data_IF_248744332791
#
_entry.id   IF_248744332791
#
_cell.length_a   1.000
_cell.length_b   1.000
_cell.length_c   1.000
_cell.angle_alpha   90.00
_cell.angle_beta   90.00
_cell.angle_gamma   90.00
#
_symmetry.space_group_name_H-M   'P 1'
#
loop_
_entity.id
_entity.type
_entity.pdbx_description
1 polymer ?
#
# COMPACT_ATOMS: atom_id res chain seq x y z
N UNK A 1 -20.34 -7.08 22.72
CA UNK A 1 -20.43 -5.69 22.10
C UNK A 1 -19.92 -5.78 20.81
N UNK A 2 -20.98 -5.73 19.84
CA UNK A 2 -20.82 -5.21 17.79
C UNK A 2 -19.75 -3.90 18.35
N UNK A 3 -18.30 -3.95 17.69
CA UNK A 3 -17.47 -3.60 17.52
C UNK A 3 -17.87 -2.52 16.30
N UNK A 4 -18.48 -1.17 16.41
CA UNK A 4 -18.43 -0.44 15.61
C UNK A 4 -17.47 0.08 14.39
N UNK A 5 -18.25 -0.78 13.06
CA UNK A 5 -17.18 -1.13 11.84
C UNK A 5 -17.21 0.59 11.40
N UNK A 6 -15.57 0.61 11.56
CA UNK A 6 -15.27 2.16 11.01
C UNK A 6 -15.63 2.21 9.37
N UNK A 7 -16.53 3.39 9.30
CA UNK A 7 -17.24 3.63 7.75
C UNK A 7 -15.98 3.85 6.37
N UNK A 8 -16.52 3.49 5.24
CA UNK A 8 -15.53 4.11 3.99
C UNK A 8 -14.96 5.37 4.21
N UNK A 9 -15.07 6.70 4.90
CA UNK A 9 -14.60 7.60 4.62
C UNK A 9 -13.63 8.13 5.51
N UNK A 10 -14.55 7.16 6.68
CA UNK A 10 -13.31 7.40 7.63
C UNK A 10 -11.66 6.79 7.75
N UNK A 11 -11.89 5.30 7.36
CA UNK A 11 -10.83 4.20 7.10
C UNK A 11 -10.15 5.32 5.44
N UNK A 12 -10.55 6.16 4.29
CA UNK A 12 -9.92 6.33 3.51
C UNK A 12 -9.35 7.82 3.75
N UNK A 13 -9.60 8.66 4.97
CA UNK A 13 -9.21 9.51 5.72
C UNK A 13 -8.20 9.03 6.61
N UNK A 14 -7.91 7.88 7.07
CA UNK A 14 -7.10 7.61 8.28
C UNK A 14 -5.69 7.24 6.94
N UNK A 15 -6.56 6.54 6.20
CA UNK A 15 -5.16 6.13 5.17
C UNK A 15 -4.72 7.36 4.64
N UNK A 16 -5.25 8.46 4.10
CA UNK A 16 -4.33 9.35 3.67
C UNK A 16 -3.55 10.41 4.93
N UNK A 17 -4.57 10.61 5.84
CA UNK A 17 -3.46 11.45 7.00
C UNK A 17 -2.04 10.91 7.22
N UNK A 18 -2.41 9.06 7.00
CA UNK A 18 -1.01 8.44 7.39
C UNK A 18 0.00 8.69 6.13
N UNK A 19 -0.51 9.00 4.87
CA UNK A 19 0.36 9.07 3.90
C UNK A 19 0.80 10.93 3.28
N UNK A 20 -0.15 11.49 3.70
CA UNK A 20 0.65 12.33 3.63
C UNK A 20 1.48 13.65 4.98
N UNK A 21 2.09 12.69 5.73
CA UNK A 21 3.13 12.80 6.49
C UNK A 21 4.28 13.50 6.07
N UNK A 22 5.55 13.63 6.70
CA UNK A 22 6.97 14.11 6.45
C UNK A 22 6.71 13.46 4.53
N UNK A 23 6.85 12.58 4.68
CA UNK A 23 7.06 11.76 3.16
C UNK A 23 6.73 12.58 1.96
N UNK A 24 5.74 12.99 2.17
CA UNK A 24 4.81 13.60 0.32
C UNK A 24 5.91 14.94 0.02
N UNK A 25 6.57 15.43 1.11
CA UNK A 25 7.11 16.43 0.72
C UNK A 25 8.69 16.32 0.38
N UNK A 26 8.66 15.36 1.25
CA UNK A 26 10.88 15.04 1.32
C UNK A 26 11.14 14.25 0.12
N UNK A 27 10.07 13.75 -0.37
CA UNK A 27 10.63 12.70 -1.85
C UNK A 27 10.44 14.15 -2.77
N UNK A 28 9.62 14.36 -3.00
CA UNK A 28 9.91 15.62 -4.57
C UNK A 28 10.72 16.23 -4.09
N UNK A 29 11.33 16.74 -2.85
CA UNK A 29 12.05 17.84 -2.64
C UNK A 29 13.57 17.07 -3.04
N UNK A 30 13.49 16.19 -2.37
CA UNK A 30 14.84 15.33 -2.76
C UNK A 30 15.30 14.78 -4.27
N UNK A 31 14.19 14.24 -4.71
CA UNK A 31 14.26 13.90 -5.86
C UNK A 31 14.74 15.33 -7.06
N UNK A 32 14.05 16.22 -6.71
CA UNK A 32 14.49 17.53 -7.66
C UNK A 32 16.03 18.37 -7.35
N UNK A 33 16.44 17.67 -6.39
CA UNK A 33 18.14 18.14 -5.91
C UNK A 33 18.97 17.55 -7.00
N UNK A 34 18.52 16.34 -7.69
CA UNK A 34 19.38 14.80 -8.51
C UNK A 34 18.32 15.09 -10.11
N UNK A 35 17.21 15.39 -10.16
CA UNK A 35 16.60 15.30 -11.49
C UNK A 35 16.00 16.62 -12.37
N UNK A 36 16.11 16.49 -13.39
CA UNK A 36 15.12 17.72 -13.94
C UNK A 36 13.26 17.47 -13.96
N UNK A 37 12.56 18.44 -14.20
CA UNK A 37 11.36 18.62 -13.58
C UNK A 37 10.47 17.22 -15.02
N UNK A 38 11.28 17.60 -15.86
CA UNK A 38 10.32 16.58 -16.60
C UNK A 38 10.30 15.07 -16.04
N UNK A 39 11.71 14.44 -15.54
CA UNK A 39 12.16 13.41 -15.46
C UNK A 39 11.23 12.78 -13.98
N UNK A 40 11.17 14.01 -12.88
CA UNK A 40 10.56 13.74 -11.71
C UNK A 40 8.53 13.36 -12.02
N UNK A 41 7.98 14.10 -13.29
CA UNK A 41 6.71 13.95 -13.80
C UNK A 41 6.98 12.51 -14.28
N UNK A 42 7.40 11.85 -14.90
CA UNK A 42 7.45 10.53 -15.82
C UNK A 42 7.72 9.53 -14.42
N UNK A 43 9.15 10.01 -13.40
CA UNK A 43 8.44 9.16 -12.32
C UNK A 43 7.58 9.11 -11.29
N UNK A 44 7.11 10.14 -11.32
CA UNK A 44 5.39 10.04 -10.45
C UNK A 44 4.28 9.20 -11.21
N UNK A 45 4.58 9.63 -12.54
CA UNK A 45 3.70 9.04 -13.50
C UNK A 45 3.65 7.52 -13.23
N UNK A 46 5.04 7.06 -13.54
CA UNK A 46 5.40 5.66 -13.38
C UNK A 46 4.89 4.49 -12.20
N UNK A 47 5.55 5.60 -11.10
CA UNK A 47 4.79 4.86 -9.16
C UNK A 47 3.55 4.92 -9.01
N UNK A 48 2.40 6.12 -9.32
CA UNK A 48 1.43 6.22 -8.90
C UNK A 48 0.59 5.39 -10.36
N UNK A 49 0.77 5.00 -11.19
CA UNK A 49 0.36 3.65 -12.04
C UNK A 49 0.71 2.22 -11.78
N UNK A 50 1.99 2.40 -10.76
CA UNK A 50 2.55 0.66 -9.83
C UNK A 50 1.19 0.89 -8.93
N UNK A 51 1.26 1.86 -7.99
CA UNK A 51 0.53 1.52 -6.85
C UNK A 51 -1.00 1.28 -7.09
N UNK A 52 -1.25 1.63 -8.32
CA UNK A 52 -2.68 1.66 -8.88
C UNK A 52 -3.09 0.02 -8.65
N UNK A 53 -2.12 -0.84 -9.90
CA UNK A 53 -1.67 -2.27 -9.70
C UNK A 53 -1.84 -3.14 -8.72
N UNK A 54 -1.28 -2.02 -7.47
CA UNK A 54 -0.98 -2.79 -6.61
C UNK A 54 -1.96 -2.80 -5.39
N UNK A 55 -2.55 -1.47 -5.70
CA UNK A 55 -3.93 -1.83 -5.37
C UNK A 55 -5.00 -2.63 -5.40
N UNK A 56 -4.93 -3.00 -6.74
CA UNK A 56 -6.15 -3.46 -7.36
C UNK A 56 -5.91 -4.80 -6.82
N UNK A 57 -4.63 -5.54 -7.49
CA UNK A 57 -4.21 -6.70 -6.69
C UNK A 57 -4.80 -7.17 -5.61
N UNK A 58 -4.77 -5.93 -4.56
CA UNK A 58 -4.38 -6.44 -3.04
C UNK A 58 -6.29 -6.60 -2.65
N UNK A 59 -6.98 -5.94 -3.89
CA UNK A 59 -8.61 -5.29 -3.81
C UNK A 59 -9.25 -6.83 -4.01
N UNK A 60 -8.33 -7.20 -4.99
CA UNK A 60 -9.12 -8.56 -5.69
C UNK A 60 -8.68 -9.53 -4.89
N UNK A 61 -7.98 -9.52 -4.32
CA UNK A 61 -7.47 -10.71 -3.19
C UNK A 61 -8.67 -10.41 -2.04
N UNK A 62 -8.64 -9.66 -1.69
CA UNK A 62 -10.25 -8.83 -0.34
C UNK A 62 -11.03 -9.81 -1.22
N UNK A 63 -11.47 -9.60 -2.31
CA UNK A 63 -12.69 -10.02 -2.71
C UNK A 63 -12.49 -11.60 -3.03
N UNK A 64 -11.89 -11.98 -3.45
CA UNK A 64 -11.58 -13.57 -3.60
C UNK A 64 -11.37 -14.32 -2.30
N UNK A 65 -10.77 -13.86 -1.09
CA UNK A 65 -10.60 -14.94 -0.08
C UNK A 65 -10.98 -13.64 1.19
N UNK A 66 -12.20 -13.43 1.16
CA UNK A 66 -12.58 -12.77 2.55
C UNK A 66 -12.80 -13.34 3.95
N UNK A 67 -11.98 -14.56 3.82
CA UNK A 67 -11.74 -15.71 5.08
C UNK A 67 -10.67 -14.74 5.42
N UNK A 68 -9.81 -14.28 4.78
CA UNK A 68 -7.93 -13.87 5.37
C UNK A 68 -7.98 -12.65 5.70
N UNK A 69 -8.50 -12.49 7.23
CA UNK A 69 -8.48 -11.13 7.30
C UNK A 69 -6.86 -10.51 8.20
N UNK A 70 -5.83 -11.26 7.46
CA UNK A 70 -4.52 -10.85 8.20
C UNK A 70 -3.18 -10.45 7.13
N UNK A 71 -4.19 -9.52 5.87
CA UNK A 71 -3.80 -8.56 5.08
C UNK A 71 -2.59 -9.19 4.41
N UNK A 72 -1.43 -8.93 3.62
CA UNK A 72 -0.64 -9.48 3.12
C UNK A 72 0.42 -10.55 3.52
N UNK A 73 0.33 -10.74 4.50
CA UNK A 73 1.27 -11.84 5.04
C UNK A 73 -0.16 -12.92 5.12
N UNK A 74 -1.30 -13.28 5.48
CA UNK A 74 -1.82 -14.26 5.40
C UNK A 74 -2.26 -14.41 3.34
N UNK A 75 -2.29 -13.25 2.84
CA UNK A 75 -2.15 -13.84 1.54
C UNK A 75 -0.55 -14.80 1.02
N UNK A 76 0.03 -14.09 1.33
CA UNK A 76 1.53 -14.65 0.72
C UNK A 76 1.60 -16.39 1.74
N UNK A 77 1.15 -16.73 2.78
CA UNK A 77 1.11 -17.79 3.32
C UNK A 77 0.19 -18.75 2.71
N UNK A 78 -1.35 -18.12 2.91
CA UNK A 78 -2.09 -19.42 2.07
C UNK A 78 -1.62 -19.73 0.70
N UNK A 79 -1.08 -18.39 -0.21
CA UNK A 79 -0.37 -18.65 -1.20
C UNK A 79 0.77 -19.63 -1.79
N UNK A 80 1.33 -19.47 -0.67
CA UNK A 80 2.82 -19.86 -1.47
C UNK A 80 3.85 -20.28 -0.24
N UNK A 81 3.06 -20.63 1.20
CA UNK A 81 3.63 -21.36 2.11
C UNK A 81 4.34 -20.14 3.59
N UNK A 82 4.54 -21.31 4.86
CA UNK A 82 4.95 -20.34 5.69
C UNK A 82 6.12 -19.55 5.43
N UNK A 83 6.81 -20.04 4.93
CA UNK A 83 8.26 -19.21 4.86
C UNK A 83 8.46 -17.79 4.00
N UNK A 84 7.13 -18.28 2.93
CA UNK A 84 7.35 -16.71 2.40
C UNK A 84 6.11 -15.96 3.15
N UNK A 85 4.94 -16.32 3.91
CA UNK A 85 4.33 -16.05 4.80
C UNK A 85 5.07 -15.05 6.10
N UNK A 86 6.60 -15.99 6.11
CA UNK A 86 7.38 -14.89 7.10
C UNK A 86 7.97 -14.08 6.26
N UNK A 87 8.59 -14.67 5.40
CA UNK A 87 9.20 -13.19 4.53
C UNK A 87 8.52 -11.70 4.14
N UNK A 88 6.93 -12.18 3.66
CA UNK A 88 6.39 -11.27 4.01
C UNK A 88 5.97 -10.39 5.22
N UNK A 89 5.79 -11.46 5.70
CA UNK A 89 5.83 -10.23 7.58
C UNK A 89 7.11 -9.63 7.70
N UNK A 90 7.90 -9.96 8.15
CA UNK A 90 9.81 -9.53 8.12
C UNK A 90 9.59 -8.41 7.41
N UNK A 91 9.12 -8.65 5.78
CA UNK A 91 9.93 -7.15 4.86
C UNK A 91 8.67 -6.54 4.70
N UNK A 92 7.52 -6.38 5.41
CA UNK A 92 6.19 -5.55 5.35
C UNK A 92 7.20 -4.52 6.94
N UNK A 93 8.05 -4.79 8.03
CA UNK A 93 8.09 -4.30 9.20
C UNK A 93 9.68 -3.93 9.43
#
# INVERSE_FOLDING_TARGET
MSAAKIGLLSLTALVFSSMVGSGVFSLPQNMAQVANGSALLVAWLITGVGIIFLALSLLHLTRQRPDLDGGIYNYAREGFGDLIGFCSAWGYW
#
